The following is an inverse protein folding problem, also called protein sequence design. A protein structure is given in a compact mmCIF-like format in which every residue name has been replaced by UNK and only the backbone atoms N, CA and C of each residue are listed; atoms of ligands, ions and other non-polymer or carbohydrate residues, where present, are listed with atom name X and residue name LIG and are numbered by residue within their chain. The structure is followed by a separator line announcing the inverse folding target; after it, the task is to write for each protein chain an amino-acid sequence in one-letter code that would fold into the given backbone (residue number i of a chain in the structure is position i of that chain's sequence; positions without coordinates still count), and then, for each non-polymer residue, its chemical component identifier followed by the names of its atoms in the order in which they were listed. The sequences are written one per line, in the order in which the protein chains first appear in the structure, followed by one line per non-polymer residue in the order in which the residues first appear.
data_IF_805795859661
#
_entry.id   IF_805795859661
#
_cell.length_a   1.000
_cell.length_b   1.000
_cell.length_c   1.000
_cell.angle_alpha   90.00
_cell.angle_beta   90.00
_cell.angle_gamma   90.00
#
_symmetry.space_group_name_H-M   'P 1'
#
loop_
_entity.id
_entity.type
_entity.pdbx_description
1 polymer ?
#
# COMPACT_ATOMS: atom_id res chain seq x y z
N UNK A 1 47.92 -137.35 -32.57
CA UNK A 1 46.70 -137.60 -31.69
C UNK A 1 46.45 -136.60 -30.94
N UNK A 2 45.70 -135.89 -30.53
CA UNK A 2 44.81 -136.03 -30.48
C UNK A 2 43.43 -134.33 -30.57
N UNK A 3 42.30 -134.29 -31.00
CA UNK A 3 42.24 -133.08 -31.76
C UNK A 3 41.04 -132.22 -30.42
N UNK A 4 39.99 -131.07 -30.79
CA UNK A 4 39.89 -130.23 -29.78
C UNK A 4 39.16 -129.35 -29.53
N UNK A 5 38.69 -128.42 -28.56
CA UNK A 5 37.93 -127.84 -28.30
C UNK A 5 37.42 -126.54 -28.10
N UNK A 6 36.77 -125.53 -28.85
CA UNK A 6 35.40 -125.44 -28.50
C UNK A 6 35.70 -123.63 -27.98
N UNK A 7 35.73 -122.41 -28.53
CA UNK A 7 35.39 -121.60 -28.25
C UNK A 7 33.68 -120.80 -27.78
N UNK A 8 33.28 -120.55 -26.48
CA UNK A 8 32.79 -119.73 -26.82
C UNK A 8 32.44 -118.62 -25.21
N UNK A 9 31.82 -117.75 -25.45
CA UNK A 9 32.15 -116.16 -24.43
C UNK A 9 31.06 -115.95 -23.92
N UNK A 10 31.37 -114.93 -22.25
CA UNK A 10 30.55 -114.27 -21.63
C UNK A 10 31.23 -113.17 -20.79
N UNK A 11 31.17 -111.78 -21.00
CA UNK A 11 30.79 -110.79 -20.29
C UNK A 11 31.93 -110.43 -19.49
N UNK A 12 32.88 -109.52 -20.29
CA UNK A 12 33.37 -108.66 -19.31
C UNK A 12 32.63 -107.36 -19.38
N UNK A 13 31.74 -107.49 -18.06
CA UNK A 13 30.85 -106.34 -17.60
C UNK A 13 31.22 -105.54 -16.30
N UNK A 14 32.69 -104.50 -15.90
CA UNK A 14 32.44 -103.72 -15.54
C UNK A 14 33.36 -102.40 -15.47
N UNK A 15 32.13 -101.90 -15.90
CA UNK A 15 32.39 -100.03 -15.33
C UNK A 15 33.40 -99.20 -15.99
N UNK A 16 33.35 -98.60 -17.29
CA UNK A 16 34.14 -98.03 -17.54
C UNK A 16 33.98 -96.42 -16.26
N UNK A 17 35.54 -95.72 -15.98
CA UNK A 17 35.32 -95.45 -14.54
C UNK A 17 34.72 -93.63 -15.08
N UNK A 18 34.12 -92.91 -14.15
CA UNK A 18 33.64 -91.37 -14.31
C UNK A 18 34.07 -90.23 -14.84
N UNK A 19 35.08 -90.35 -14.96
CA UNK A 19 36.51 -89.26 -15.35
C UNK A 19 36.38 -89.11 -17.23
N UNK A 20 35.91 -90.34 -17.89
CA UNK A 20 35.56 -90.40 -19.30
C UNK A 20 34.18 -89.29 -19.78
N UNK A 21 33.49 -88.90 -18.93
CA UNK A 21 32.45 -87.93 -18.84
C UNK A 21 32.88 -86.72 -19.42
N UNK A 22 32.70 -86.97 -21.05
CA UNK A 22 33.04 -85.35 -21.18
C UNK A 22 32.12 -84.18 -20.94
N UNK A 23 33.15 -83.35 -20.65
CA UNK A 23 31.91 -81.98 -20.21
C UNK A 23 31.21 -81.72 -21.30
N UNK A 24 29.92 -81.67 -21.21
CA UNK A 24 29.20 -81.26 -22.42
C UNK A 24 29.84 -79.68 -22.36
N UNK A 25 29.80 -79.06 -23.02
CA UNK A 25 30.04 -77.44 -23.08
C UNK A 25 28.69 -76.72 -22.94
N UNK A 26 28.56 -76.41 -21.81
CA UNK A 26 27.94 -75.24 -21.46
C UNK A 26 27.01 -74.44 -22.26
N UNK A 27 26.70 -74.52 -23.08
CA UNK A 27 25.41 -73.76 -24.35
C UNK A 27 25.64 -72.27 -23.35
N UNK A 28 26.13 -71.51 -23.60
CA UNK A 28 25.97 -69.80 -22.91
C UNK A 28 24.75 -69.86 -24.14
N UNK A 29 23.78 -69.46 -23.98
CA UNK A 29 22.76 -69.10 -24.79
C UNK A 29 22.48 -67.49 -24.77
N UNK A 30 23.76 -67.17 -25.70
CA UNK A 30 23.52 -65.87 -25.74
C UNK A 30 22.22 -65.41 -26.09
N UNK A 31 21.08 -65.09 -25.18
CA UNK A 31 19.87 -64.04 -25.34
C UNK A 31 20.07 -63.41 -26.46
N UNK A 32 20.07 -63.42 -27.57
CA UNK A 32 19.98 -62.24 -28.59
C UNK A 32 18.86 -61.35 -28.52
N UNK A 33 19.51 -60.27 -28.02
CA UNK A 33 18.74 -59.17 -27.35
C UNK A 33 17.32 -58.82 -28.45
N UNK A 34 16.06 -59.31 -28.23
CA UNK A 34 15.22 -59.13 -29.70
C UNK A 34 15.32 -58.24 -30.46
N UNK A 35 14.78 -57.80 -31.55
CA UNK A 35 14.96 -56.90 -32.42
C UNK A 35 13.62 -56.15 -32.01
N UNK A 36 12.58 -56.36 -31.58
CA UNK A 36 11.50 -55.70 -30.47
C UNK A 36 12.16 -54.89 -29.05
N UNK A 37 13.04 -55.74 -28.38
CA UNK A 37 13.27 -54.86 -27.80
C UNK A 37 14.54 -53.56 -27.81
N UNK A 38 15.30 -53.99 -29.17
CA UNK A 38 16.29 -53.44 -29.32
C UNK A 38 15.86 -51.88 -30.50
N UNK A 39 14.51 -52.29 -30.48
CA UNK A 39 13.54 -51.08 -31.14
C UNK A 39 12.59 -50.22 -30.29
N UNK A 40 12.81 -51.27 -28.88
CA UNK A 40 11.88 -50.21 -27.86
C UNK A 40 12.89 -49.29 -26.95
N UNK A 41 13.83 -49.76 -26.26
CA UNK A 41 15.18 -49.00 -26.31
C UNK A 41 15.46 -47.85 -26.95
N UNK A 42 15.63 -48.13 -28.51
CA UNK A 42 15.88 -46.90 -29.18
C UNK A 42 14.62 -46.09 -29.15
N UNK A 43 13.66 -46.27 -29.64
CA UNK A 43 12.64 -45.20 -29.24
C UNK A 43 12.54 -44.45 -27.70
N UNK A 44 13.01 -44.93 -26.36
CA UNK A 44 13.19 -44.50 -25.58
C UNK A 44 14.25 -43.25 -25.30
N UNK A 45 15.51 -43.80 -26.20
CA UNK A 45 16.54 -42.96 -26.11
C UNK A 45 16.20 -41.79 -26.79
N UNK A 46 15.71 -41.96 -27.89
CA UNK A 46 14.95 -40.94 -28.79
C UNK A 46 13.94 -40.03 -28.16
N UNK A 47 13.23 -40.61 -27.62
CA UNK A 47 12.37 -40.04 -26.67
C UNK A 47 13.12 -39.05 -25.56
N UNK A 48 14.10 -39.47 -24.73
CA UNK A 48 14.99 -38.86 -23.47
C UNK A 48 16.08 -37.68 -24.71
N UNK A 49 16.42 -38.02 -25.74
CA UNK A 49 17.17 -37.11 -26.28
C UNK A 49 16.20 -35.77 -26.66
N UNK A 50 15.08 -36.35 -27.59
CA UNK A 50 13.86 -35.03 -27.82
C UNK A 50 13.47 -34.50 -26.54
N UNK A 51 13.48 -34.92 -25.52
CA UNK A 51 12.91 -33.73 -24.25
C UNK A 51 14.40 -33.19 -23.47
N UNK A 52 15.34 -33.89 -23.78
CA UNK A 52 16.67 -33.26 -23.33
C UNK A 52 16.32 -31.86 -24.00
N UNK A 53 16.71 -32.12 -25.41
CA UNK A 53 16.53 -31.11 -26.49
C UNK A 53 15.99 -30.25 -26.44
N UNK A 54 14.46 -30.43 -26.39
CA UNK A 54 13.58 -29.91 -25.71
C UNK A 54 13.38 -28.72 -24.81
N UNK A 55 14.02 -29.24 -23.64
CA UNK A 55 14.52 -28.46 -22.16
C UNK A 55 15.34 -27.92 -22.82
N UNK A 56 16.38 -27.70 -23.77
CA UNK A 56 17.63 -27.13 -23.88
C UNK A 56 17.31 -25.89 -24.62
N UNK A 57 15.98 -26.12 -25.72
CA UNK A 57 15.35 -25.07 -26.54
C UNK A 57 14.65 -23.86 -25.84
N UNK A 58 14.47 -24.78 -24.45
CA UNK A 58 13.36 -24.04 -23.66
C UNK A 58 14.12 -22.77 -23.14
N UNK A 59 14.88 -23.66 -22.24
CA UNK A 59 16.39 -22.92 -21.65
C UNK A 59 17.11 -22.16 -22.19
N UNK A 60 17.06 -21.98 -23.31
CA UNK A 60 18.20 -20.98 -24.49
C UNK A 60 17.01 -19.94 -24.66
N UNK A 61 15.62 -20.03 -25.02
CA UNK A 61 14.63 -19.32 -25.22
C UNK A 61 14.43 -18.26 -23.80
N UNK A 62 14.58 -18.93 -22.72
CA UNK A 62 14.06 -18.46 -21.78
C UNK A 62 14.85 -17.47 -21.58
N UNK A 63 16.59 -17.85 -21.77
CA UNK A 63 17.81 -17.15 -21.63
C UNK A 63 18.49 -15.67 -22.45
N UNK A 64 17.61 -16.24 -23.73
CA UNK A 64 17.40 -14.91 -25.00
C UNK A 64 16.54 -14.12 -24.20
N UNK A 65 15.26 -14.47 -23.70
CA UNK A 65 14.33 -13.31 -23.22
C UNK A 65 14.60 -12.39 -22.19
N UNK A 66 14.98 -13.16 -21.23
CA UNK A 66 15.57 -12.55 -19.85
C UNK A 66 16.57 -11.86 -19.94
N UNK A 67 17.67 -12.16 -20.81
CA UNK A 67 18.74 -11.65 -21.02
C UNK A 67 19.32 -10.97 -22.55
N UNK A 68 18.37 -10.93 -23.43
CA UNK A 68 18.63 -10.20 -24.60
C UNK A 68 18.70 -8.63 -24.06
N UNK A 69 19.51 -7.59 -25.14
CA UNK A 69 19.61 -6.00 -25.14
C UNK A 69 18.05 -5.79 -25.46
N UNK A 70 17.49 -6.15 -26.39
CA UNK A 70 16.08 -5.79 -26.22
C UNK A 70 15.40 -5.59 -25.25
N UNK A 71 15.34 -5.91 -24.15
CA UNK A 71 14.48 -6.11 -23.01
C UNK A 71 14.81 -5.42 -22.29
N UNK A 72 15.77 -4.41 -22.38
CA UNK A 72 16.61 -3.78 -21.42
C UNK A 72 16.74 -2.44 -20.97
N UNK A 73 16.07 -2.14 -19.78
CA UNK A 73 15.55 -1.18 -19.27
C UNK A 73 16.77 -0.35 -19.19
N UNK A 74 17.13 0.65 -19.85
CA UNK A 74 18.59 1.44 -20.12
C UNK A 74 18.38 2.84 -20.13
N UNK A 75 17.47 3.32 -20.68
CA UNK A 75 16.83 4.49 -20.83
C UNK A 75 15.58 5.08 -19.75
N UNK A 76 15.52 6.25 -19.13
CA UNK A 76 14.28 6.75 -18.74
C UNK A 76 13.01 7.12 -19.70
N UNK A 77 13.60 7.53 -20.25
CA UNK A 77 12.21 7.78 -21.35
C UNK A 77 11.34 6.46 -21.63
N UNK A 78 11.78 5.17 -21.40
CA UNK A 78 11.75 3.88 -21.53
C UNK A 78 10.14 3.26 -20.45
N UNK A 79 10.48 4.36 -18.91
CA UNK A 79 9.26 4.32 -17.71
C UNK A 79 8.70 4.82 -18.20
N UNK A 80 7.16 5.01 -18.86
CA UNK A 80 6.08 6.05 -18.95
C UNK A 80 5.65 6.56 -17.79
N UNK A 81 5.43 7.67 -17.43
CA UNK A 81 4.76 7.98 -16.38
C UNK A 81 3.53 9.12 -16.42
N UNK A 82 2.51 8.58 -16.01
CA UNK A 82 1.13 9.36 -16.30
C UNK A 82 0.66 9.16 -14.64
N UNK A 83 -0.72 10.31 -14.74
CA UNK A 83 -1.06 10.97 -13.53
C UNK A 83 -0.16 11.62 -12.66
N UNK A 84 1.01 11.83 -12.62
CA UNK A 84 1.51 12.69 -12.08
C UNK A 84 1.37 13.95 -12.63
N UNK A 85 0.89 15.41 -11.45
CA UNK A 85 0.94 16.37 -11.89
C UNK A 85 1.16 17.08 -10.39
N UNK A 86 1.67 16.43 -9.19
CA UNK A 86 2.28 17.32 -8.17
C UNK A 86 3.75 16.33 -8.23
N UNK A 87 3.70 15.39 -8.17
CA UNK A 87 4.67 14.40 -7.78
C UNK A 87 5.93 14.33 -8.62
N UNK A 88 6.79 14.89 -8.82
CA UNK A 88 8.33 15.31 -9.26
C UNK A 88 8.15 14.05 -10.18
N UNK A 89 8.54 13.60 -11.64
CA UNK A 89 9.14 12.52 -12.31
C UNK A 89 10.20 12.08 -11.96
N UNK A 90 11.36 12.85 -11.28
CA UNK A 90 12.50 12.62 -10.83
C UNK A 90 12.36 11.77 -9.82
N UNK A 91 11.59 11.78 -8.76
CA UNK A 91 11.32 11.24 -7.61
C UNK A 91 10.54 9.82 -7.65
N UNK A 92 9.70 9.64 -8.80
CA UNK A 92 9.08 8.32 -9.37
C UNK A 92 10.28 7.80 -9.90
N UNK A 93 11.22 7.87 -10.97
CA UNK A 93 12.22 7.88 -11.57
C UNK A 93 13.68 6.80 -10.84
N UNK A 94 14.14 7.80 -9.87
CA UNK A 94 14.69 7.50 -8.49
C UNK A 94 14.16 6.06 -8.07
N UNK A 95 12.70 5.26 -8.01
CA UNK A 95 12.37 4.52 -7.20
C UNK A 95 12.45 3.00 -8.80
N UNK A 96 12.82 3.25 -9.52
CA UNK A 96 13.59 2.76 -10.38
C UNK A 96 15.09 2.01 -10.81
N UNK A 97 15.48 3.40 -10.03
CA UNK A 97 17.29 3.20 -10.63
C UNK A 97 18.03 1.84 -10.31
N UNK A 98 18.07 0.93 -9.73
CA UNK A 98 18.12 -0.08 -9.16
C UNK A 98 17.84 -1.01 -9.99
N UNK A 99 16.99 -0.75 -11.05
CA UNK A 99 15.85 -1.94 -12.68
C UNK A 99 16.99 -1.20 -13.41
N UNK A 100 17.69 -0.18 -13.44
CA UNK A 100 18.65 0.54 -14.47
C UNK A 100 19.69 -0.45 -15.73
N UNK A 101 19.30 -1.07 -16.45
CA UNK A 101 20.38 -2.38 -16.90
C UNK A 101 19.12 -3.49 -16.74
N UNK A 102 18.35 -3.50 -16.02
CA UNK A 102 17.96 -4.95 -15.93
C UNK A 102 16.77 -5.41 -16.83
N UNK A 103 16.53 -6.35 -16.89
CA UNK A 103 15.79 -7.04 -18.45
C UNK A 103 13.94 -6.80 -17.90
N UNK A 104 13.29 -6.06 -18.33
CA UNK A 104 11.59 -5.86 -17.79
C UNK A 104 11.14 -6.28 -17.51
N UNK A 105 11.37 -7.73 -18.13
CA UNK A 105 10.80 -9.24 -17.09
C UNK A 105 11.16 -9.53 -15.98
N UNK A 106 12.34 -8.50 -15.37
CA UNK A 106 13.00 -9.65 -14.43
C UNK A 106 12.98 -8.24 -13.45
N UNK A 107 12.07 -7.41 -13.66
CA UNK A 107 11.79 -5.76 -12.62
C UNK A 107 10.57 -6.33 -11.82
N UNK A 108 10.84 -6.24 -10.34
CA UNK A 108 9.79 -6.86 -9.03
C UNK A 108 8.78 -5.60 -8.94
N UNK A 109 7.81 -5.59 -10.21
CA UNK A 109 6.06 -4.97 -10.58
C UNK A 109 5.97 -4.79 -9.44
N UNK A 110 5.72 -5.45 -7.75
CA UNK A 110 5.25 -5.17 -6.75
C UNK A 110 5.86 -3.92 -6.06
N UNK A 111 6.61 -4.56 -5.79
CA UNK A 111 8.44 -4.12 -5.07
C UNK A 111 8.12 -2.49 -5.33
N UNK A 112 8.51 -2.19 -6.56
CA UNK A 112 8.15 -0.87 -7.36
C UNK A 112 6.82 0.16 -7.00
N UNK A 113 5.73 -0.85 -7.28
CA UNK A 113 4.48 -0.51 -7.09
C UNK A 113 4.59 0.27 -5.17
N UNK A 114 5.19 -0.93 -4.54
CA UNK A 114 4.89 -0.32 -2.91
C UNK A 114 6.11 0.64 -2.71
N UNK A 115 7.01 0.61 -3.51
CA UNK A 115 8.05 1.83 -3.15
C UNK A 115 7.42 3.19 -3.78
N UNK A 116 6.65 3.25 -4.61
CA UNK A 116 6.07 4.48 -4.93
C UNK A 116 4.66 4.72 -4.56
N UNK A 117 3.94 3.98 -3.87
CA UNK A 117 3.12 4.20 -2.46
C UNK A 117 3.39 5.02 -1.38
N UNK A 118 5.17 4.66 -1.25
CA UNK A 118 5.69 5.40 0.33
C UNK A 118 5.62 6.66 -0.43
N UNK A 119 5.94 7.21 -1.65
CA UNK A 119 5.75 8.58 -1.61
C UNK A 119 4.98 9.41 -1.03
N UNK A 120 4.89 10.47 0.03
CA UNK A 120 3.37 10.70 0.45
C UNK A 120 2.45 11.21 -0.58
N UNK A 121 2.65 11.87 -1.39
CA UNK A 121 1.52 12.38 -2.65
C UNK A 121 0.83 11.29 -3.06
N UNK A 122 1.65 9.73 -3.38
CA UNK A 122 0.88 9.12 -3.89
C UNK A 122 0.08 8.42 -3.02
N UNK A 123 -1.29 8.01 -3.62
CA UNK A 123 -2.43 7.43 -3.05
C UNK A 123 -2.22 5.86 -3.54
N UNK A 124 -1.79 5.91 -4.77
CA UNK A 124 -1.79 4.43 -5.23
C UNK A 124 -1.31 4.55 -7.12
N UNK A 125 -0.35 3.30 -6.81
CA UNK A 125 0.47 3.06 -8.18
C UNK A 125 -0.09 1.91 -8.67
N UNK A 126 0.04 1.62 -10.01
CA UNK A 126 0.05 1.13 -10.71
C UNK A 126 1.46 0.91 -11.48
N UNK A 127 2.07 -0.64 -11.74
CA UNK A 127 3.15 -0.73 -12.35
C UNK A 127 3.28 -1.69 -13.17
N UNK A 128 2.83 -1.58 -14.72
CA UNK A 128 2.50 -2.60 -15.90
C UNK A 128 3.84 -2.52 -16.62
N UNK A 129 4.16 -3.92 -17.38
CA UNK A 129 5.59 -4.32 -18.44
C UNK A 129 4.27 -4.05 -19.76
N UNK A 130 5.31 -2.63 -20.84
CA UNK A 130 5.08 -2.55 -22.06
C UNK A 130 6.61 -3.20 -22.47
N UNK A 131 5.70 -4.41 -23.48
CA UNK A 131 7.43 -5.39 -24.09
C UNK A 131 7.57 -4.40 -25.49
N UNK A 132 8.89 -4.47 -25.76
CA UNK A 132 10.14 -5.24 -24.99
C UNK A 132 10.31 -4.77 -24.35
N UNK A 133 10.39 -3.14 -23.65
CA UNK A 133 11.40 -2.80 -22.92
C UNK A 133 11.06 -1.73 -22.09
N UNK A 134 9.54 -1.47 -21.93
CA UNK A 134 9.32 0.00 -21.47
C UNK A 134 8.55 -1.00 -20.34
N UNK A 135 7.88 0.46 -19.15
CA UNK A 135 7.11 0.51 -18.04
C UNK A 135 6.25 0.87 -18.23
N UNK A 136 5.03 0.78 -17.91
CA UNK A 136 3.94 2.11 -17.59
C UNK A 136 3.81 2.37 -15.95
N UNK A 137 3.99 2.96 -15.58
CA UNK A 137 3.25 3.75 -14.00
C UNK A 137 2.74 4.52 -13.91
N UNK A 138 1.21 4.32 -13.80
CA UNK A 138 -0.22 5.48 -13.57
C UNK A 138 0.02 5.26 -11.91
N UNK A 139 0.04 6.57 -11.96
CA UNK A 139 -0.24 7.01 -10.30
C UNK A 139 -1.40 7.72 -10.15
N UNK A 140 -2.34 7.46 -8.64
CA UNK A 140 -3.20 8.37 -8.28
C UNK A 140 -2.55 9.30 -7.25
N UNK A 141 -2.71 10.64 -7.44
CA UNK A 141 -2.32 11.78 -6.54
C UNK A 141 -3.23 11.74 -5.50
N UNK A 142 -2.80 11.60 -3.79
CA UNK A 142 -3.25 12.16 -3.08
C UNK A 142 -4.04 13.55 -3.11
N UNK A 143 -5.52 14.06 -2.77
CA UNK A 143 -6.12 15.05 -2.44
C UNK A 143 -5.85 15.45 -0.83
N UNK A 144 -5.18 16.31 -0.40
CA UNK A 144 -5.67 17.50 0.69
C UNK A 144 -6.91 18.22 1.45
N UNK A 145 -6.99 17.58 2.63
CA UNK A 145 -8.19 17.78 3.02
C UNK A 145 -8.30 19.18 3.66
N UNK A 146 -7.22 18.87 4.65
CA UNK A 146 -7.40 19.98 5.82
C UNK A 146 -5.58 20.31 5.17
N UNK A 147 -5.10 21.59 6.83
CA UNK A 147 -3.92 21.57 7.02
C UNK A 147 -3.89 21.27 8.24
N UNK A 148 -2.21 20.58 9.09
CA UNK A 148 -2.29 20.32 9.59
C UNK A 148 -1.09 20.79 10.76
N UNK A 149 -1.79 21.06 11.86
CA UNK A 149 -0.66 22.19 12.57
C UNK A 149 0.36 21.28 13.22
N UNK A 150 1.71 21.01 12.90
CA UNK A 150 2.95 20.43 14.01
C UNK A 150 3.79 21.57 14.73
N UNK A 151 3.28 22.52 15.70
CA UNK A 151 4.11 23.13 16.01
C UNK A 151 3.13 24.94 15.68
N UNK A 152 5.14 25.41 15.07
CA UNK A 152 4.67 26.34 14.63
C UNK A 152 4.52 26.13 12.74
N UNK A 153 4.42 24.70 12.30
CA UNK A 153 4.23 24.57 10.97
C UNK A 153 3.07 23.92 10.48
N UNK A 154 2.69 24.24 9.38
CA UNK A 154 1.32 23.82 9.02
C UNK A 154 1.60 22.91 7.29
N UNK A 155 1.84 21.54 7.81
CA UNK A 155 1.13 20.70 7.07
C UNK A 155 0.19 20.72 6.10
N UNK A 156 0.55 19.68 4.95
CA UNK A 156 -1.36 19.07 4.43
C UNK A 156 -1.33 17.61 5.28
N UNK A 157 -2.77 17.91 5.37
CA UNK A 157 -3.20 16.07 5.39
C UNK A 157 -4.55 15.68 4.61
N UNK A 158 -4.33 14.22 4.16
CA UNK A 158 -5.55 13.76 3.30
C UNK A 158 -6.21 12.97 4.50
N UNK A 159 -7.63 13.12 3.62
CA UNK A 159 -8.46 11.80 4.94
C UNK A 159 -8.63 10.99 5.41
N UNK A 160 -7.21 10.34 4.98
CA UNK A 160 -6.71 8.96 5.41
C UNK A 160 -5.44 9.33 6.58
N UNK A 161 -5.25 10.38 6.71
CA UNK A 161 -4.28 10.80 7.64
C UNK A 161 -2.66 10.70 7.47
N UNK A 162 -2.31 10.53 6.02
CA UNK A 162 -1.28 11.02 5.46
C UNK A 162 -0.71 12.65 5.83
N UNK A 163 0.58 12.64 5.90
CA UNK A 163 1.00 14.39 5.81
C UNK A 163 1.83 14.44 5.03
N UNK A 164 1.38 15.63 4.06
CA UNK A 164 1.48 15.76 2.77
C UNK A 164 2.70 16.87 2.70
N UNK A 165 3.72 17.21 2.87
CA UNK A 165 4.37 18.46 1.68
C UNK A 165 3.46 20.04 1.50
N UNK A 166 3.83 20.74 1.94
CA UNK A 166 2.70 21.81 1.47
C UNK A 166 3.55 21.91 0.04
N UNK A 167 3.31 22.16 -1.31
CA UNK A 167 4.07 23.19 -2.14
C UNK A 167 4.01 24.54 -2.18
N UNK A 168 5.20 25.38 -2.29
CA UNK A 168 5.22 26.59 -2.41
C UNK A 168 4.23 27.54 -3.27
N UNK A 169 3.66 27.18 -4.46
CA UNK A 169 2.93 28.10 -5.12
C UNK A 169 1.51 27.49 -4.96
N UNK A 170 1.48 27.01 -4.12
CA UNK A 170 -0.23 26.32 -3.93
C UNK A 170 -1.13 27.10 -3.07
N UNK A 171 -2.29 28.47 -3.48
CA UNK A 171 -3.23 28.25 -2.64
C UNK A 171 -4.31 27.76 -2.53
N UNK A 172 -4.15 27.21 -0.80
CA UNK A 172 -5.65 25.91 -0.48
C UNK A 172 -5.84 26.76 0.70
N UNK A 173 -7.78 26.84 0.71
CA UNK A 173 -8.50 27.47 1.58
C UNK A 173 -9.21 26.29 2.33
N UNK A 174 -8.51 25.62 3.36
CA UNK A 174 -8.95 24.36 4.20
C UNK A 174 -8.78 24.54 5.66
N UNK A 175 -9.76 24.28 6.30
CA UNK A 175 -9.33 24.28 7.77
C UNK A 175 -8.17 23.74 8.55
N UNK A 176 -7.88 24.35 9.14
CA UNK A 176 -6.78 24.00 10.33
C UNK A 176 -7.08 22.76 11.34
N UNK A 177 -6.53 21.46 10.97
CA UNK A 177 -6.73 20.38 12.05
C UNK A 177 -5.39 20.22 13.03
N UNK A 178 -5.77 20.46 14.76
CA UNK A 178 -4.69 20.13 15.76
C UNK A 178 -5.52 19.05 16.00
N UNK A 179 -3.89 18.68 16.95
CA UNK A 179 -4.11 17.49 18.35
C UNK A 179 -3.97 16.41 17.19
N UNK A 180 -3.39 15.99 16.05
CA UNK A 180 -2.86 15.26 15.83
C UNK A 180 -1.42 14.92 15.45
N UNK A 181 -0.51 13.82 16.37
CA UNK A 181 1.16 13.97 15.96
C UNK A 181 1.50 13.58 15.13
N UNK A 182 2.38 13.94 14.23
CA UNK A 182 2.96 13.49 13.24
C UNK A 182 3.65 11.92 13.23
N UNK A 183 4.02 12.56 14.72
CA UNK A 183 4.77 10.57 15.48
C UNK A 183 3.78 9.64 15.52
N UNK A 184 2.84 9.63 15.43
CA UNK A 184 1.40 8.85 15.99
C UNK A 184 1.22 7.84 14.62
N UNK A 185 1.20 6.74 15.12
CA UNK A 185 0.40 5.17 14.04
C UNK A 185 -0.73 5.76 13.23
N UNK A 186 -0.35 5.49 11.66
CA UNK A 186 -1.05 6.05 10.71
C UNK A 186 -2.51 5.71 10.91
N UNK A 187 -3.10 4.63 11.18
CA UNK A 187 -4.23 3.84 11.54
C UNK A 187 -4.59 4.88 12.75
N UNK A 188 -3.98 5.71 13.24
CA UNK A 188 -4.58 6.53 14.64
C UNK A 188 -4.65 8.08 14.10
N UNK A 189 -3.93 8.22 12.99
CA UNK A 189 -4.40 9.37 12.53
C UNK A 189 -5.48 8.93 11.47
N UNK A 190 -5.71 7.90 11.10
CA UNK A 190 -6.93 7.93 9.76
C UNK A 190 -8.09 7.69 10.42
N UNK A 191 -8.30 6.99 11.89
CA UNK A 191 -9.27 7.13 12.59
C UNK A 191 -9.74 8.79 12.94
N UNK A 192 -8.39 9.91 13.37
CA UNK A 192 -8.73 10.68 13.75
C UNK A 192 -9.40 11.97 12.41
N UNK A 193 -8.66 11.82 11.42
CA UNK A 193 -9.16 12.11 10.05
C UNK A 193 -10.94 11.31 9.32
N UNK A 194 -10.88 10.55 9.62
CA UNK A 194 -12.35 9.90 9.55
C UNK A 194 -13.63 10.81 10.08
N UNK A 195 -12.89 11.03 11.98
CA UNK A 195 -14.21 12.07 12.62
C UNK A 195 -13.94 12.79 11.83
N UNK A 196 -13.32 13.52 11.63
CA UNK A 196 -13.06 15.19 10.59
C UNK A 196 -13.40 15.01 9.48
N UNK A 197 -13.21 14.24 8.88
CA UNK A 197 -14.45 14.02 6.97
C UNK A 197 -15.75 13.97 7.27
N UNK A 198 -16.10 13.16 8.54
CA UNK A 198 -17.30 13.01 9.36
C UNK A 198 -18.21 14.84 9.78
N UNK A 199 -17.34 15.25 10.54
CA UNK A 199 -17.88 16.10 11.18
C UNK A 199 -18.50 17.90 9.93
N UNK A 200 -16.82 17.56 9.40
CA UNK A 200 -17.42 18.63 7.91
C UNK A 200 -18.50 18.23 7.14
N UNK A 201 -18.59 17.34 7.16
CA UNK A 201 -19.77 16.52 5.93
C UNK A 201 -20.78 16.93 6.58
N UNK A 202 -21.25 17.00 8.09
CA UNK A 202 -22.36 16.70 8.65
C UNK A 202 -22.85 18.96 8.42
N UNK A 203 -21.84 18.95 8.81
CA UNK A 203 -21.52 21.07 8.97
C UNK A 203 -21.83 21.46 7.49
N UNK A 204 -21.61 20.33 6.58
CA UNK A 204 -22.09 20.92 5.28
C UNK A 204 -23.48 20.66 4.87
N UNK A 205 -23.63 19.37 5.23
CA UNK A 205 -25.28 19.17 5.12
C UNK A 205 -26.15 20.12 6.22
N UNK A 206 -25.66 20.23 7.06
CA UNK A 206 -26.75 21.29 8.43
C UNK A 206 -26.51 22.66 7.50
N UNK A 207 -25.72 23.20 6.54
CA UNK A 207 -25.94 24.09 6.10
C UNK A 207 -25.18 24.39 4.96
N UNK A 208 -25.89 24.62 3.46
CA UNK A 208 -24.57 24.86 2.84
C UNK A 208 -23.83 25.63 2.73
N UNK A 209 -22.33 25.58 2.87
CA UNK A 209 -21.50 26.64 2.68
C UNK A 209 -20.77 26.80 3.93
N UNK A 210 -21.40 26.08 4.82
CA UNK A 210 -21.34 25.89 6.29
C UNK A 210 -19.30 25.35 6.59
N UNK A 211 -19.33 25.02 5.91
CA UNK A 211 -18.07 23.73 5.93
C UNK A 211 -16.52 25.14 5.44
N UNK A 212 -17.39 26.25 4.76
CA UNK A 212 -16.12 27.29 4.86
C UNK A 212 -15.86 28.68 6.11
N UNK A 213 -17.01 28.16 6.98
CA UNK A 213 -17.02 29.00 8.00
C UNK A 213 -15.83 27.93 9.00
N UNK A 214 -15.44 27.21 9.19
CA UNK A 214 -14.62 26.15 9.91
C UNK A 214 -13.57 26.69 9.88
N UNK A 215 -13.01 27.61 10.82
CA UNK A 215 -11.34 27.83 10.82
C UNK A 215 -10.34 26.55 11.34
N UNK A 216 -10.54 26.17 12.21
CA UNK A 216 -10.26 25.63 12.95
C UNK A 216 -10.97 23.81 13.93
N UNK A 217 -10.44 22.93 13.51
CA UNK A 217 -10.56 21.69 14.65
C UNK A 217 -9.38 20.98 15.34
N UNK A 218 -9.56 20.95 16.84
CA UNK A 218 -9.06 20.17 17.19
C UNK A 218 -9.40 18.88 17.76
N UNK A 219 -8.64 18.19 17.50
CA UNK A 219 -8.88 16.36 17.81
C UNK A 219 -8.13 15.82 18.77
N UNK A 220 -7.34 16.45 19.66
CA UNK A 220 -6.34 16.08 20.32
C UNK A 220 -7.34 14.97 21.70
N UNK A 221 -8.32 15.50 21.99
CA UNK A 221 -9.77 15.16 22.59
C UNK A 221 -10.02 14.19 21.92
N UNK A 222 -9.64 12.12 22.20
CA UNK A 222 -10.38 11.32 21.50
C UNK A 222 -12.52 11.18 21.65
N UNK A 223 -12.75 12.19 22.95
CA UNK A 223 -14.35 12.00 23.21
C UNK A 223 -14.78 13.70 22.35
N UNK A 224 -14.11 14.42 22.08
CA UNK A 224 -14.62 15.99 21.86
C UNK A 224 -13.67 16.45 21.15
N UNK A 225 -14.65 16.49 19.69
CA UNK A 225 -13.89 17.40 18.76
C UNK A 225 -14.61 18.67 19.04
N UNK A 226 -13.45 19.52 18.97
CA UNK A 226 -13.42 21.33 19.00
C UNK A 226 -13.30 21.82 17.82
N UNK A 227 -14.41 22.94 17.80
CA UNK A 227 -14.17 23.54 16.12
C UNK A 227 -14.30 25.06 16.35
N UNK A 228 -13.48 25.35 15.80
CA UNK A 228 -13.39 27.12 15.77
C UNK A 228 -14.19 27.46 14.61
N UNK A 229 -15.36 28.26 14.71
CA UNK A 229 -16.06 28.88 13.29
C UNK A 229 -16.14 30.20 13.36
N UNK A 230 -15.71 30.66 12.50
CA UNK A 230 -15.27 31.88 11.69
C UNK A 230 -16.29 32.54 11.18
N UNK A 231 -16.42 33.61 10.19
CA UNK A 231 -17.05 34.29 9.48
C UNK A 231 -18.36 33.89 9.19
N UNK A 232 -19.16 33.54 10.58
CA UNK A 232 -20.76 33.51 10.18
C UNK A 232 -21.29 35.08 10.62
N UNK A 233 -22.07 35.38 9.25
CA UNK A 233 -23.20 36.66 9.92
C UNK A 233 -23.58 37.11 11.01
N UNK A 234 -24.04 35.93 11.93
CA UNK A 234 -24.40 36.14 13.33
C UNK A 234 -22.82 36.24 14.25
N UNK A 235 -21.80 36.04 14.03
CA UNK A 235 -20.76 36.16 14.91
C UNK A 235 -20.00 37.74 14.71
N UNK A 236 -20.70 38.51 13.18
CA UNK A 236 -19.80 39.84 13.22
C UNK A 236 -20.38 40.79 14.40
N UNK A 237 -19.07 41.44 14.67
CA UNK A 237 -19.60 42.74 15.42
C UNK A 237 -20.33 43.63 14.51
N UNK A 238 -21.40 44.25 14.72
CA UNK A 238 -22.65 45.30 14.23
C UNK A 238 -21.75 46.89 13.78
N UNK A 239 -20.66 46.77 14.94
CA UNK A 239 -20.48 48.14 15.13
C UNK A 239 -18.74 48.44 14.39
N UNK A 240 -17.88 47.32 14.82
CA UNK A 240 -16.81 47.23 13.80
C UNK A 240 -16.25 46.61 13.04
N UNK A 241 -17.42 45.61 12.78
CA UNK A 241 -17.11 44.82 11.35
C UNK A 241 -16.22 43.46 11.31
N UNK A 242 -15.67 43.56 12.46
CA UNK A 242 -14.95 42.16 12.61
C UNK A 242 -15.65 41.29 12.88
N UNK A 243 -14.76 40.40 12.05
CA UNK A 243 -14.84 39.01 12.36
C UNK A 243 -14.83 38.06 13.39
N UNK A 244 -15.63 37.64 14.10
CA UNK A 244 -15.41 36.90 15.36
C UNK A 244 -15.53 35.79 15.51
N UNK A 245 -14.08 34.66 16.07
CA UNK A 245 -15.05 33.30 16.25
C UNK A 245 -15.16 32.66 17.56
N UNK A 246 -15.67 31.47 17.10
CA UNK A 246 -16.39 31.17 18.41
C UNK A 246 -15.43 29.29 19.02
N UNK A 247 -14.90 28.89 19.92
CA UNK A 247 -14.90 27.42 19.87
C UNK A 247 -16.07 27.14 20.04
N UNK A 248 -16.16 26.12 19.29
CA UNK A 248 -17.73 24.84 20.16
C UNK A 248 -17.25 23.72 20.09
N UNK A 249 -17.21 22.84 21.50
CA UNK A 249 -17.25 21.84 21.72
C UNK A 249 -18.55 20.96 21.07
N UNK A 250 -18.57 19.72 19.85
CA UNK A 250 -19.32 19.28 19.50
C UNK A 250 -19.41 17.79 19.77
N UNK A 251 -18.60 17.27 21.10
CA UNK A 251 -18.74 15.85 21.37
C UNK A 251 -18.07 14.93 20.15
N UNK A 252 -18.48 13.81 19.94
CA UNK A 252 -18.02 13.13 18.84
C UNK A 252 -19.40 12.30 18.01
N UNK A 253 -20.90 12.72 18.23
CA UNK A 253 -21.65 11.95 17.79
C UNK A 253 -22.62 13.34 17.41
N UNK A 254 -23.61 13.36 16.30
CA UNK A 254 -25.00 13.94 16.37
C UNK A 254 -24.26 15.23 15.62
N UNK A 255 -23.06 15.92 15.11
CA UNK A 255 -22.66 16.78 15.06
C UNK A 255 -23.73 17.24 13.82
N UNK A 256 -24.78 17.17 12.75
CA UNK A 256 -25.85 17.80 12.49
C UNK A 256 -26.61 18.54 13.41
N UNK A 257 -26.66 17.94 14.28
CA UNK A 257 -28.23 18.67 15.20
C UNK A 257 -27.76 19.31 15.96
N UNK A 258 -26.54 19.39 16.41
CA UNK A 258 -25.76 20.28 17.45
C UNK A 258 -24.87 21.75 16.84
N UNK A 259 -24.50 21.54 15.17
CA UNK A 259 -24.59 22.79 14.43
C UNK A 259 -25.42 23.21 13.60
N UNK A 260 -27.09 22.85 14.00
CA UNK A 260 -28.12 23.32 13.92
C UNK A 260 -28.60 24.28 15.15
N UNK A 261 -28.38 23.56 16.34
CA UNK A 261 -28.64 24.19 17.48
C UNK A 261 -28.19 25.17 17.30
N UNK A 262 -26.53 25.29 17.56
CA UNK A 262 -25.78 26.28 17.29
C UNK A 262 -26.23 27.59 16.16
N UNK A 263 -26.00 27.28 15.17
CA UNK A 263 -26.64 28.40 14.34
C UNK A 263 -28.29 28.84 14.51
N UNK A 264 -28.60 28.07 14.94
CA UNK A 264 -30.20 28.87 15.58
C UNK A 264 -30.18 29.49 16.86
N UNK A 265 -29.40 29.73 17.35
CA UNK A 265 -29.27 30.31 19.08
C UNK A 265 -28.54 31.05 19.10
N UNK A 266 -26.98 31.19 18.37
CA UNK A 266 -25.93 31.94 18.43
C UNK A 266 -26.40 33.66 18.52
N UNK A 267 -27.09 33.81 17.72
CA UNK A 267 -27.91 35.10 18.00
C UNK A 267 -28.37 35.67 19.03
N UNK A 268 -29.33 34.67 19.76
CA UNK A 268 -29.87 34.98 21.02
C UNK A 268 -28.95 34.60 22.31
N UNK A 269 -27.89 33.95 22.38
CA UNK A 269 -26.67 33.69 23.20
C UNK A 269 -25.73 34.71 23.53
N UNK A 270 -25.89 35.73 22.07
CA UNK A 270 -24.82 36.79 22.35
C UNK A 270 -25.61 38.14 22.47
N UNK A 271 -26.88 37.86 22.36
CA UNK A 271 -27.87 38.99 22.89
C UNK A 271 -27.84 38.95 24.73
N UNK A 272 -27.96 37.73 25.25
CA UNK A 272 -27.63 37.59 26.14
C UNK A 272 -26.63 37.66 27.03
N UNK A 273 -25.41 36.64 26.94
CA UNK A 273 -24.60 36.86 27.50
C UNK A 273 -22.98 37.72 27.02
N UNK A 274 -23.31 38.53 26.01
CA UNK A 274 -22.17 39.67 25.44
C UNK A 274 -21.66 39.10 24.22
N UNK A 275 -20.46 39.00 24.09
CA UNK A 275 -19.13 38.41 23.59
C UNK A 275 -19.05 37.16 24.18
N UNK A 276 -19.58 35.70 23.23
CA UNK A 276 -19.12 34.64 23.67
C UNK A 276 -17.69 34.04 22.92
N UNK A 277 -17.24 33.33 24.13
CA UNK A 277 -15.70 32.65 23.64
C UNK A 277 -15.66 31.31 23.41
N UNK A 278 -16.79 30.25 24.42
CA UNK A 278 -16.43 29.27 23.65
C UNK A 278 -18.35 28.68 24.20
N UNK A 279 -18.42 27.55 23.51
CA UNK A 279 -19.99 26.74 23.59
C UNK A 279 -19.56 25.36 23.49
N UNK A 280 -20.42 24.71 24.94
CA UNK A 280 -20.30 23.27 24.55
C UNK A 280 -21.91 22.88 24.54
N UNK A 281 -22.06 21.74 23.64
CA UNK A 281 -22.74 21.21 23.08
C UNK A 281 -22.99 19.70 23.28
N UNK A 282 -22.42 19.37 24.12
CA UNK A 282 -21.75 17.73 24.15
C UNK A 282 -22.76 17.39 25.35
N UNK A 283 -23.38 17.75 25.97
CA UNK A 283 -24.97 17.86 26.66
C UNK A 283 -26.03 17.85 26.11
N UNK A 284 -26.96 16.73 26.17
CA UNK A 284 -28.16 16.34 25.39
C UNK A 284 -29.11 17.31 25.50
N UNK A 285 -29.20 18.14 26.50
CA UNK A 285 -30.58 19.38 27.19
C UNK A 285 -29.51 20.42 27.87
N UNK A 286 -28.77 20.53 27.61
CA UNK A 286 -28.23 21.94 28.07
C UNK A 286 -26.83 22.55 27.00
N UNK A 287 -27.14 23.86 26.88
CA UNK A 287 -25.91 24.26 26.34
C UNK A 287 -25.32 25.44 27.25
N UNK A 288 -23.52 24.65 27.20
CA UNK A 288 -22.80 25.73 28.76
C UNK A 288 -22.29 27.08 27.45
N UNK A 289 -22.81 28.50 27.79
CA UNK A 289 -22.08 29.60 26.82
C UNK A 289 -21.15 30.19 28.08
N UNK A 290 -19.75 30.13 27.56
CA UNK A 290 -18.87 30.96 28.31
C UNK A 290 -18.31 32.45 27.62
N UNK A 291 -19.05 33.24 28.03
CA UNK A 291 -18.67 34.81 27.57
C UNK A 291 -17.28 35.08 27.79
N UNK A 292 -16.69 35.96 27.02
CA UNK A 292 -15.03 36.28 26.89
C UNK A 292 -15.29 37.10 28.32
N UNK A 293 -14.25 37.21 29.16
CA UNK A 293 -13.42 37.57 30.34
C UNK A 293 -13.47 38.86 29.84
N UNK A 294 -14.43 40.13 30.24
CA UNK A 294 -14.05 40.99 30.12
C UNK A 294 -12.89 41.25 31.36
N UNK A 295 -11.48 41.45 30.42
CA UNK A 295 -10.75 41.84 31.52
C UNK A 295 -10.47 42.80 32.43
N UNK A 296 -10.96 42.19 33.82
CA UNK A 296 -11.54 43.33 34.65
C UNK A 296 -9.99 44.33 35.17
N UNK A 297 -10.88 46.19 34.57
CA UNK A 297 -9.88 47.02 35.42
C UNK A 297 -8.75 46.43 36.71
N UNK A 298 -7.65 46.45 36.13
CA UNK A 298 -6.75 47.06 36.94
C UNK A 298 -7.02 48.40 38.00
N UNK A 299 -7.02 47.89 39.64
CA UNK A 299 -7.19 48.66 40.41
C UNK A 299 -6.64 50.22 39.96
N UNK A 300 -7.30 51.13 39.84
CA UNK A 300 -6.82 52.38 39.72
C UNK A 300 -5.83 52.72 41.40
N UNK A 301 -4.46 52.53 41.93
CA UNK A 301 -4.10 52.86 42.89
C UNK A 301 -4.08 54.36 42.97
N UNK A 302 -4.87 54.82 43.89
CA UNK A 302 -4.99 56.17 44.09
C UNK A 302 -3.98 57.11 44.54
N UNK A 303 -3.54 58.02 44.23
CA UNK A 303 -2.06 59.01 45.05
C UNK A 303 -2.33 59.33 46.08
N UNK A 304 -1.35 58.60 46.70
CA UNK A 304 -0.67 58.60 48.33
C UNK A 304 0.15 59.71 48.35
N UNK A 305 -0.45 60.80 49.14
CA UNK A 305 -0.23 62.38 49.73
C UNK A 305 0.72 61.49 50.69
N UNK A 306 1.97 62.15 50.53
CA UNK A 306 3.00 62.11 51.61
C UNK A 306 3.91 64.19 51.19
#
# INVERSE_FOLDING_TARGET
MAEPEVYSPDVLAEEEPRYMRRQKPVEIRRRKFGKQQRLFYLKVFLGLVAALAGGALLYQAGHFLLFSPQFLLTKPEQIEIAGSTRVDAAVVLDKFAADQGRSVLRVPLDERRRALEEIPWVEQARVARILPNKLRVELVERTPVAFLRQGAELALIDAHGVVLERPQQADYHFPVVTGIAEAAPRDDRERQMKLFVQFMKDVEVARPGAAGQVSEVDLADPKDVRATIAGLPELGDPQTGGQSAVLVHFGVSDFLSKYQVFVENIGQWRASAGRVESIDLRFERQVVVNPEAQANSTPKLGPGKR
#
